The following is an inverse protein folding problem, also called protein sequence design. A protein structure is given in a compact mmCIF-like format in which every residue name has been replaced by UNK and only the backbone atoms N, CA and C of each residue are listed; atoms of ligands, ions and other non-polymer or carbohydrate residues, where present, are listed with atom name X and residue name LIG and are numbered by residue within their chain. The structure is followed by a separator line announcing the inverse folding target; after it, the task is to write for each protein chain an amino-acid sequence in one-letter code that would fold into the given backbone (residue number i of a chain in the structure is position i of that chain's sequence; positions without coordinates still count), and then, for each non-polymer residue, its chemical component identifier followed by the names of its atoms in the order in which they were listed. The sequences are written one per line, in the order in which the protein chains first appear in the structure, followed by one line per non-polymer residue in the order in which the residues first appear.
data_IF_377493882106
#
_entry.id   IF_377493882106
#
_cell.length_a   1.000
_cell.length_b   1.000
_cell.length_c   1.000
_cell.angle_alpha   90.00
_cell.angle_beta   90.00
_cell.angle_gamma   90.00
#
_symmetry.space_group_name_H-M   'P 1'
#
loop_
_entity.id
_entity.type
_entity.pdbx_description
1 polymer ?
#
# COMPACT_ATOMS: atom_id res chain seq x y z
N UNK A 1 -8.78 -16.37 -4.79
CA UNK A 1 -7.54 -15.79 -5.31
C UNK A 1 -7.40 -14.28 -5.93
N UNK A 2 -8.67 -14.50 -6.55
CA UNK A 2 -8.91 -12.99 -7.26
C UNK A 2 -8.61 -11.87 -6.47
N UNK A 3 -9.64 -11.53 -5.46
CA UNK A 3 -10.43 -10.80 -4.62
C UNK A 3 -8.81 -9.92 -3.73
N UNK A 4 -7.90 -10.73 -3.44
CA UNK A 4 -6.94 -10.43 -2.45
C UNK A 4 -5.99 -9.24 -3.29
N UNK A 5 -5.45 -9.88 -4.47
CA UNK A 5 -4.97 -8.88 -5.64
C UNK A 5 -5.44 -8.19 -6.03
N UNK A 6 -6.72 -8.21 -6.27
CA UNK A 6 -7.75 -6.68 -6.88
C UNK A 6 -7.53 -5.52 -5.57
N UNK A 7 -7.48 -6.22 -4.70
CA UNK A 7 -7.42 -4.94 -3.35
C UNK A 7 -6.38 -4.37 -3.52
N UNK A 8 -5.07 -5.36 -3.62
CA UNK A 8 -3.39 -4.95 -3.73
C UNK A 8 -3.60 -3.64 -4.48
N UNK A 9 -4.18 -3.85 -5.50
CA UNK A 9 -4.08 -3.21 -7.11
C UNK A 9 -4.44 -2.02 -6.97
N UNK A 10 -6.09 -2.01 -6.52
CA UNK A 10 -6.35 -0.87 -6.06
C UNK A 10 -5.81 0.16 -4.40
N UNK A 11 -5.46 -0.60 -3.76
CA UNK A 11 -4.20 0.22 -2.54
C UNK A 11 -3.06 0.60 -3.29
N UNK A 12 -2.66 0.05 -4.34
CA UNK A 12 -1.16 0.45 -5.12
C UNK A 12 -1.41 1.77 -6.03
N UNK A 13 -2.77 1.68 -6.49
CA UNK A 13 -3.52 2.87 -7.02
C UNK A 13 -3.53 4.38 -6.54
N UNK A 14 -4.40 3.98 -5.57
CA UNK A 14 -4.32 4.82 -4.44
C UNK A 14 -3.35 5.36 -3.96
N UNK A 15 -2.12 5.03 -3.45
CA UNK A 15 -0.76 5.55 -3.04
C UNK A 15 -0.32 6.11 -3.53
N UNK A 16 0.12 5.78 -5.31
CA UNK A 16 0.59 6.26 -6.21
C UNK A 16 0.05 7.84 -6.55
N UNK A 17 -1.11 7.46 -6.39
CA UNK A 17 -1.84 9.24 -6.01
C UNK A 17 -1.51 10.03 -5.24
N UNK A 18 -1.52 9.58 -3.69
CA UNK A 18 -1.37 10.47 -2.60
C UNK A 18 0.66 10.96 -3.11
N UNK A 19 1.07 9.97 -3.22
CA UNK A 19 2.76 10.03 -3.62
C UNK A 19 2.96 10.83 -4.59
N UNK A 20 2.14 11.08 -5.87
CA UNK A 20 2.42 11.85 -6.38
C UNK A 20 1.65 13.22 -6.33
N UNK A 21 0.37 13.26 -5.46
CA UNK A 21 0.31 14.83 -5.05
C UNK A 21 1.30 15.42 -3.87
N UNK A 22 1.94 14.64 -3.65
CA UNK A 22 2.89 15.45 -2.41
C UNK A 22 4.33 15.67 -2.62
N UNK A 23 4.61 15.43 -4.37
CA UNK A 23 5.79 15.82 -5.20
C UNK A 23 6.82 14.59 -4.91
N UNK A 24 6.62 12.93 -4.39
CA UNK A 24 7.81 12.54 -4.65
C UNK A 24 8.80 12.21 -5.53
N UNK A 25 9.69 12.08 -5.58
CA UNK A 25 10.97 11.81 -6.89
C UNK A 25 10.47 10.37 -7.56
N UNK A 26 10.44 10.31 -8.49
CA UNK A 26 10.08 8.88 -9.23
C UNK A 26 10.46 8.20 -8.62
N UNK A 27 11.93 8.27 -8.52
CA UNK A 27 12.70 6.96 -8.20
C UNK A 27 12.15 6.49 -6.54
N UNK A 28 11.44 7.29 -5.98
CA UNK A 28 11.04 7.09 -4.75
C UNK A 28 9.94 6.14 -4.52
N UNK A 29 9.34 6.66 -5.58
CA UNK A 29 7.84 6.15 -5.59
C UNK A 29 7.11 4.61 -5.42
N UNK A 30 8.32 3.95 -5.77
CA UNK A 30 8.15 2.25 -6.00
C UNK A 30 8.44 2.14 -4.53
N UNK A 31 9.33 2.44 -3.68
CA UNK A 31 9.55 2.37 -2.52
C UNK A 31 8.61 2.57 -1.62
N UNK A 32 7.95 3.36 -1.83
CA UNK A 32 7.04 4.21 -0.85
C UNK A 32 5.73 3.55 -0.88
N UNK A 33 5.23 2.95 -1.99
CA UNK A 33 4.25 2.15 -2.68
C UNK A 33 4.38 0.89 -2.02
N UNK A 34 5.71 0.42 -1.82
CA UNK A 34 6.14 -0.90 -1.21
C UNK A 34 5.57 -1.13 0.09
N UNK A 35 6.69 0.19 0.46
CA UNK A 35 6.62 0.39 2.57
C UNK A 35 5.28 0.68 2.77
N UNK A 36 4.35 1.51 2.15
CA UNK A 36 2.92 1.53 2.99
C UNK A 36 2.12 0.20 2.50
N UNK A 37 2.38 -0.76 1.81
CA UNK A 37 1.84 -2.17 1.39
C UNK A 37 2.21 -3.07 2.71
N UNK A 38 3.72 -2.60 3.01
CA UNK A 38 3.85 -3.78 3.80
C UNK A 38 3.25 -3.29 5.27
N UNK A 39 3.34 -2.45 5.77
CA UNK A 39 2.71 -1.50 7.16
C UNK A 39 1.25 -2.18 7.10
N UNK A 40 0.67 -1.78 5.68
CA UNK A 40 -0.69 -2.23 6.05
C UNK A 40 -1.32 -3.97 6.31
N UNK A 41 -0.02 -4.65 5.49
CA UNK A 41 -0.10 -6.23 5.81
C UNK A 41 0.27 -6.39 7.00
N UNK A 42 1.40 -5.79 7.94
CA UNK A 42 1.78 -5.66 9.32
C UNK A 42 0.29 -5.40 10.25
N UNK A 43 -0.20 -4.40 10.23
CA UNK A 43 -1.83 -3.62 10.64
C UNK A 43 -2.74 -4.91 10.45
N UNK A 44 -3.12 -4.97 8.87
CA UNK A 44 -4.22 -6.09 9.14
C UNK A 44 -3.83 -7.52 10.04
N UNK A 45 -2.54 -8.16 9.75
CA UNK A 45 -2.34 -9.10 10.66
C UNK A 45 -2.08 -8.93 12.06
N UNK A 46 -2.19 -7.75 12.44
CA UNK A 46 -2.08 -7.00 14.29
C UNK A 46 -3.59 -6.95 14.29
N UNK A 47 -4.56 -6.27 13.71
CA UNK A 47 -5.83 -6.35 13.70
C UNK A 47 -6.77 -8.01 13.70
N UNK A 48 -6.14 -8.59 12.43
CA UNK A 48 -6.76 -9.56 12.72
C UNK A 48 -6.48 -10.25 14.37
N UNK A 49 -5.39 -10.52 14.71
CA UNK A 49 -4.65 -11.08 16.47
C UNK A 49 -5.45 -10.37 17.81
N UNK A 50 -6.57 -9.02 17.34
CA UNK A 50 -7.84 -8.97 18.28
C UNK A 50 -8.62 -9.01 18.51
N UNK A 51 -8.57 -10.50 19.20
CA UNK A 51 -9.33 -11.23 20.12
C UNK A 51 -8.47 -11.58 20.74
#
# INVERSE_FOLDING_TARGET
MAVRENIRDQMSAIIKRIVKKYGYPPDKKASATELVLEQAEVLCKDCAKGV
#
